data_IF_718080374108
#
_entry.id   IF_718080374108
#
_cell.length_a   1.000
_cell.length_b   1.000
_cell.length_c   1.000
_cell.angle_alpha   90.00
_cell.angle_beta   90.00
_cell.angle_gamma   90.00
#
_symmetry.space_group_name_H-M   'P 1'
#
loop_
_entity.id
_entity.type
_entity.pdbx_description
1 polymer ?
#
# COMPACT_ATOMS: atom_id res chain seq x y z
N UNK A 1 19.97 18.21 -24.64
CA UNK A 1 19.81 19.29 -23.86
C UNK A 1 18.58 18.26 -23.29
N UNK A 2 19.37 18.66 -21.53
CA UNK A 2 18.93 17.47 -20.34
C UNK A 2 17.99 18.64 -19.74
N UNK A 3 16.36 18.23 -20.01
CA UNK A 3 15.45 19.16 -18.94
C UNK A 3 15.73 18.73 -17.77
N UNK A 4 16.72 19.50 -17.28
CA UNK A 4 16.41 19.42 -15.50
C UNK A 4 14.82 19.65 -15.27
N UNK A 5 14.17 18.78 -14.78
CA UNK A 5 12.58 18.96 -14.33
C UNK A 5 13.00 18.63 -12.74
N UNK A 6 12.34 19.66 -12.14
CA UNK A 6 12.64 20.02 -10.57
C UNK A 6 11.31 18.72 -9.55
N UNK A 7 11.85 17.86 -8.90
CA UNK A 7 11.50 16.87 -8.27
C UNK A 7 10.05 17.25 -8.02
N UNK A 8 9.10 18.16 -8.00
CA UNK A 8 7.87 18.71 -8.31
C UNK A 8 6.74 18.65 -9.45
N UNK A 9 8.15 18.67 -10.25
CA UNK A 9 7.61 18.49 -11.99
C UNK A 9 7.43 17.57 -12.04
N UNK A 10 8.70 16.43 -11.82
CA UNK A 10 8.74 14.93 -12.14
C UNK A 10 7.49 14.29 -11.30
N UNK A 11 7.35 14.79 -10.35
CA UNK A 11 6.15 13.82 -9.38
C UNK A 11 4.65 14.13 -10.01
N UNK A 12 4.60 15.45 -10.86
CA UNK A 12 3.08 15.68 -11.50
C UNK A 12 3.49 14.93 -12.37
N UNK A 13 4.36 15.28 -13.16
CA UNK A 13 4.65 13.58 -14.55
C UNK A 13 4.14 12.32 -14.12
N UNK A 14 4.94 12.13 -13.23
CA UNK A 14 4.52 10.65 -12.72
C UNK A 14 3.64 10.80 -12.59
N UNK A 15 2.77 11.32 -11.61
CA UNK A 15 1.14 11.44 -11.49
C UNK A 15 0.47 11.08 -12.89
N UNK A 16 0.61 11.81 -13.39
CA UNK A 16 -0.02 11.95 -14.37
C UNK A 16 -0.34 10.80 -15.55
N UNK A 17 1.61 10.29 -15.46
CA UNK A 17 1.68 8.83 -16.38
C UNK A 17 0.70 7.51 -15.84
N UNK A 18 0.93 7.54 -14.74
CA UNK A 18 0.54 6.44 -13.73
C UNK A 18 -0.93 6.37 -14.03
N UNK A 19 -1.84 7.34 -13.83
CA UNK A 19 -3.25 7.49 -14.49
C UNK A 19 -3.79 6.99 -15.40
N UNK A 20 -3.39 8.21 -16.13
CA UNK A 20 -3.39 7.57 -17.59
C UNK A 20 -3.47 6.61 -18.31
N UNK A 21 -2.09 5.57 -17.64
CA UNK A 21 -2.14 4.26 -17.72
C UNK A 21 -3.00 3.42 -17.10
N UNK A 22 -3.33 3.65 -15.98
CA UNK A 22 -4.37 2.59 -15.32
C UNK A 22 -5.69 3.25 -16.05
N UNK A 23 -6.29 4.15 -16.16
CA UNK A 23 -7.79 4.42 -17.10
C UNK A 23 -7.47 4.06 -18.75
N UNK A 24 -6.40 3.72 -19.00
CA UNK A 24 -6.06 2.81 -20.56
C UNK A 24 -5.85 1.34 -20.41
N UNK A 25 -5.82 1.09 -19.24
CA UNK A 25 -5.93 -0.70 -18.73
C UNK A 25 -7.67 -1.06 -18.82
N UNK A 26 -8.37 0.13 -18.05
CA UNK A 26 -9.84 -0.40 -18.00
C UNK A 26 -10.14 -0.72 -19.48
N UNK A 27 -9.58 -0.06 -20.37
CA UNK A 27 -10.26 -0.14 -22.00
C UNK A 27 -9.67 -1.13 -22.89
N UNK A 28 -8.42 -2.24 -21.72
CA UNK A 28 -7.97 -3.39 -22.66
C UNK A 28 -9.25 -4.85 -22.09
N UNK A 29 -8.81 -6.18 -22.60
CA UNK A 29 -9.64 -7.35 -22.01
C UNK A 29 -9.74 -7.52 -20.99
N UNK A 30 -10.20 -8.68 -20.38
CA UNK A 30 -10.24 -8.53 -18.93
C UNK A 30 -8.74 -9.42 -18.45
N UNK A 31 -8.42 -10.20 -20.02
CA UNK A 31 -7.15 -10.95 -19.26
C UNK A 31 -5.79 -9.65 -19.17
N UNK A 32 -6.01 -8.66 -19.86
CA UNK A 32 -4.53 -7.72 -19.06
C UNK A 32 -4.69 -7.10 -18.21
N UNK A 33 -6.14 -6.79 -17.48
CA UNK A 33 -6.95 -6.50 -16.17
C UNK A 33 -5.54 -6.19 -15.19
N UNK A 34 -5.05 -7.70 -15.09
CA UNK A 34 -4.18 -8.45 -13.52
C UNK A 34 -2.32 -7.28 -14.06
N UNK A 35 -2.65 -6.37 -15.42
CA UNK A 35 -1.81 -5.48 -15.39
C UNK A 35 -1.72 -4.28 -14.56
N UNK A 36 -2.51 -4.11 -14.54
CA UNK A 36 -3.01 -2.74 -13.56
C UNK A 36 -1.98 -2.55 -12.40
N UNK A 37 -2.00 -3.31 -11.50
CA UNK A 37 -1.04 -3.09 -10.59
C UNK A 37 0.28 -2.44 -10.87
N UNK A 38 1.12 -2.96 -12.38
CA UNK A 38 2.11 -2.45 -12.51
C UNK A 38 2.03 -1.34 -13.30
N UNK A 39 1.01 -0.41 -13.30
CA UNK A 39 0.92 0.94 -13.88
C UNK A 39 1.92 1.84 -13.38
N UNK A 40 2.40 1.66 -12.14
CA UNK A 40 3.28 2.33 -11.48
C UNK A 40 4.42 2.24 -11.71
N UNK A 41 4.73 0.56 -11.94
CA UNK A 41 6.23 0.51 -12.18
C UNK A 41 6.88 1.11 -13.98
N UNK A 42 5.56 0.75 -14.70
CA UNK A 42 5.66 0.64 -16.50
C UNK A 42 6.02 2.40 -16.15
N UNK A 43 5.02 3.32 -15.45
CA UNK A 43 5.52 5.10 -15.13
C UNK A 43 7.30 5.07 -15.00
N UNK A 44 7.49 4.60 -13.82
CA UNK A 44 9.14 4.46 -13.33
C UNK A 44 10.14 4.50 -14.57
N UNK A 45 9.45 2.72 -15.32
CA UNK A 45 10.88 3.03 -16.39
C UNK A 45 10.96 4.12 -17.67
N UNK A 46 9.69 4.32 -17.99
CA UNK A 46 8.98 6.22 -18.38
C UNK A 46 10.16 6.69 -18.25
N UNK A 47 9.72 7.11 -17.04
CA UNK A 47 10.37 8.77 -15.95
C UNK A 47 12.11 8.15 -16.47
N UNK A 48 12.54 7.08 -15.88
CA UNK A 48 13.72 6.97 -15.75
C UNK A 48 14.38 6.50 -16.80
N UNK A 49 14.24 6.08 -17.23
CA UNK A 49 14.85 5.77 -18.66
C UNK A 49 14.68 6.83 -20.04
N UNK A 50 12.97 7.48 -20.15
CA UNK A 50 13.28 8.24 -21.59
C UNK A 50 13.15 9.95 -21.00
N UNK A 51 12.43 10.29 -19.81
CA UNK A 51 11.96 11.37 -19.47
C UNK A 51 13.31 11.91 -18.74
N UNK A 52 13.45 11.71 -17.88
CA UNK A 52 14.26 12.05 -16.77
C UNK A 52 16.11 11.45 -17.00
N UNK A 53 15.99 9.99 -17.59
CA UNK A 53 17.22 9.75 -18.00
C UNK A 53 18.41 9.39 -16.67
N UNK A 54 17.64 8.82 -15.26
CA UNK A 54 18.15 8.87 -14.38
C UNK A 54 18.64 7.21 -14.03
N UNK A 55 17.96 6.49 -14.67
CA UNK A 55 17.46 4.74 -14.67
C UNK A 55 19.16 4.59 -15.70
N UNK A 56 20.49 5.44 -16.14
CA UNK A 56 21.61 4.95 -16.67
C UNK A 56 22.37 5.46 -15.86
N UNK A 57 22.15 6.17 -14.55
CA UNK A 57 23.00 6.40 -13.33
C UNK A 57 22.85 5.51 -12.02
N UNK A 58 24.14 5.13 -11.43
CA UNK A 58 23.68 4.26 -10.13
C UNK A 58 23.29 5.15 -9.11
N UNK A 59 22.92 6.26 -9.00
CA UNK A 59 22.38 7.37 -8.19
C UNK A 59 20.72 7.53 -8.19
N UNK A 60 19.92 7.30 -9.19
CA UNK A 60 18.82 6.89 -9.96
C UNK A 60 17.94 5.56 -9.43
N UNK A 61 19.44 4.11 -9.44
CA UNK A 61 18.68 3.31 -8.41
C UNK A 61 18.85 3.33 -7.18
N UNK A 62 19.93 3.63 -6.87
CA UNK A 62 20.53 4.20 -5.40
C UNK A 62 18.72 5.05 -4.58
N UNK A 63 18.35 5.88 -5.12
CA UNK A 63 17.25 6.70 -4.92
C UNK A 63 16.01 5.22 -4.61
N UNK A 64 16.06 4.37 -4.89
CA UNK A 64 14.43 3.49 -5.40
C UNK A 64 15.01 2.51 -4.14
N UNK A 65 15.70 2.90 -3.38
CA UNK A 65 15.65 2.12 -1.64
C UNK A 65 15.96 0.53 -1.85
N UNK A 66 16.61 0.27 -2.97
CA UNK A 66 16.56 -1.49 -2.95
C UNK A 66 17.68 -2.21 -2.09
N UNK A 67 18.43 -1.28 -1.46
CA UNK A 67 19.29 -2.18 -0.21
C UNK A 67 18.64 -2.91 0.95
N UNK A 68 18.79 -4.04 1.42
CA UNK A 68 17.95 -4.43 2.50
C UNK A 68 18.62 -3.66 3.73
N UNK A 69 18.01 -3.36 4.18
CA UNK A 69 18.40 -2.27 5.55
C UNK A 69 16.91 -2.71 5.88
N UNK A 70 17.19 -1.85 7.72
CA UNK A 70 16.01 -2.27 8.64
C UNK A 70 16.28 -3.57 9.59
N UNK A 71 15.44 -3.35 10.75
CA UNK A 71 15.32 -4.43 11.44
C UNK A 71 13.85 -4.55 11.99
N UNK A 72 14.29 -4.15 12.98
CA UNK A 72 12.15 -4.04 13.51
C UNK A 72 11.34 -3.56 12.62
N UNK A 73 11.80 -3.07 11.40
CA UNK A 73 10.55 -2.52 10.36
C UNK A 73 10.15 -3.79 9.66
N UNK A 74 10.80 -4.88 9.49
CA UNK A 74 10.37 -5.94 8.89
C UNK A 74 9.46 -6.84 10.07
N UNK A 75 10.11 -6.69 11.19
CA UNK A 75 8.90 -7.72 11.92
C UNK A 75 7.51 -6.53 12.55
N UNK A 76 7.35 -5.34 12.16
CA UNK A 76 6.23 -4.66 12.18
C UNK A 76 5.58 -4.57 10.71
N UNK A 77 6.27 -4.71 9.52
CA UNK A 77 5.29 -4.74 7.94
C UNK A 77 4.32 -6.54 8.23
N UNK A 78 5.02 -7.30 8.81
CA UNK A 78 4.59 -8.34 9.29
C UNK A 78 3.36 -8.36 10.31
N UNK A 79 3.42 -7.80 11.33
CA UNK A 79 3.10 -7.79 12.45
C UNK A 79 1.67 -7.05 12.28
N UNK A 80 1.84 -5.96 11.85
CA UNK A 80 0.89 -4.66 11.26
C UNK A 80 -0.91 -5.28 10.57
N UNK A 81 -0.39 -5.99 9.52
CA UNK A 81 -1.52 -6.60 8.99
C UNK A 81 -1.95 -7.56 9.51
N UNK A 82 -1.16 -8.08 10.15
CA UNK A 82 -1.83 -9.58 10.59
C UNK A 82 -2.62 -9.24 12.18
N UNK A 83 -2.34 -8.07 13.31
CA UNK A 83 -3.39 -7.65 13.88
C UNK A 83 -4.49 -7.09 13.63
N UNK A 84 -4.20 -6.06 12.72
CA UNK A 84 -5.12 -5.22 12.10
C UNK A 84 -6.42 -5.85 11.54
N UNK A 85 -5.93 -6.50 10.01
CA UNK A 85 -7.17 -7.36 9.86
C UNK A 85 -7.64 -8.58 10.46
N UNK A 86 -6.42 -9.30 11.10
CA UNK A 86 -7.26 -10.67 12.34
C UNK A 86 -8.42 -9.99 12.94
N UNK A 87 -7.95 -8.45 13.67
CA UNK A 87 -8.89 -8.02 14.74
C UNK A 87 -10.48 -8.06 14.21
N UNK A 88 -9.89 -7.21 12.72
CA UNK A 88 -11.47 -7.19 12.09
C UNK A 88 -12.24 -8.39 11.91
N UNK A 89 -11.61 -9.18 11.11
CA UNK A 89 -12.26 -10.97 11.03
C UNK A 89 -12.58 -11.25 12.35
N UNK A 90 -11.90 -11.15 13.62
CA UNK A 90 -12.34 -11.96 14.56
C UNK A 90 -13.59 -11.23 15.54
N UNK A 91 -13.96 -10.12 14.85
CA UNK A 91 -15.08 -9.39 15.21
C UNK A 91 -16.04 -9.20 14.23
N UNK A 92 -15.97 -9.52 13.30
CA UNK A 92 -16.74 -10.03 12.21
C UNK A 92 -17.06 -11.71 12.67
N UNK A 93 -16.28 -12.38 12.88
CA UNK A 93 -16.92 -13.49 13.45
C UNK A 93 -17.62 -14.17 14.71
N UNK A 94 -17.16 -12.80 15.62
CA UNK A 94 -18.45 -13.25 16.86
C UNK A 94 -19.78 -12.33 16.77
N UNK A 95 -19.85 -11.33 15.71
CA UNK A 95 -20.81 -10.87 15.82
C UNK A 95 -21.97 -11.85 14.47
N UNK A 96 -21.18 -12.32 13.68
CA UNK A 96 -21.87 -13.55 12.94
C UNK A 96 -21.09 -14.53 12.65
N UNK A 97 -21.42 -15.52 13.93
CA UNK A 97 -20.78 -16.59 14.48
C UNK A 97 -20.76 -17.56 13.33
N UNK A 98 -22.14 -17.56 12.51
CA UNK A 98 -21.62 -18.76 11.06
C UNK A 98 -20.98 -18.71 10.20
N UNK A 99 -20.23 -17.42 10.06
CA UNK A 99 -19.62 -17.07 9.22
C UNK A 99 -18.35 -17.10 9.28
N UNK A 100 -17.61 -17.92 10.41
CA UNK A 100 -16.09 -18.95 10.20
C UNK A 100 -16.49 -20.44 9.90
N UNK A 101 -15.57 -20.23 8.58
CA UNK A 101 -15.50 -21.87 7.82
C UNK A 101 -14.28 -22.11 7.92
N UNK A 102 -14.22 -23.42 9.20
CA UNK A 102 -13.40 -23.70 9.49
C UNK A 102 -12.30 -24.28 8.31
N UNK A 103 -11.11 -24.14 8.35
CA UNK A 103 -10.22 -25.10 6.96
C UNK A 103 -9.80 -26.54 7.28
N UNK A 104 -10.29 -27.55 6.63
CA UNK A 104 -10.12 -28.33 6.96
C UNK A 104 -8.72 -29.14 7.07
N UNK A 105 -7.20 -27.79 7.44
CA UNK A 105 -6.30 -28.33 7.89
C UNK A 105 -5.65 -26.50 8.10
N UNK A 106 -5.41 -26.28 9.61
CA UNK A 106 -4.75 -25.24 9.85
C UNK A 106 -3.30 -24.96 9.43
N UNK A 107 -2.30 -26.02 9.12
CA UNK A 107 -1.08 -26.25 9.10
C UNK A 107 -0.97 -25.60 7.46
N UNK A 108 -1.87 -26.99 6.67
CA UNK A 108 -2.31 -25.70 5.18
C UNK A 108 -2.42 -24.46 4.91
N UNK A 109 -3.43 -24.19 5.79
CA UNK A 109 -4.10 -22.52 5.49
C UNK A 109 -2.90 -21.63 6.36
N UNK A 110 -1.49 -22.05 7.04
CA UNK A 110 -0.42 -21.12 7.43
C UNK A 110 0.55 -21.67 6.43
N UNK A 111 0.99 -22.48 5.69
CA UNK A 111 1.83 -22.92 4.66
C UNK A 111 1.60 -21.57 3.25
N UNK A 112 -0.27 -21.64 3.14
CA UNK A 112 -0.78 -20.75 2.34
C UNK A 112 -0.43 -19.50 2.71
N UNK A 113 -0.41 -18.81 3.82
CA UNK A 113 -0.34 -17.59 4.28
C UNK A 113 1.30 -17.46 4.13
N UNK A 114 1.98 -17.78 4.53
CA UNK A 114 3.33 -17.83 3.86
C UNK A 114 3.58 -17.55 2.45
N UNK A 115 3.39 -18.43 1.40
CA UNK A 115 3.00 -18.59 -0.10
C UNK A 115 2.49 -17.70 -0.46
N UNK A 116 1.24 -16.56 0.20
CA UNK A 116 0.82 -16.06 0.06
C UNK A 116 1.53 -14.44 0.07
N UNK A 117 2.27 -14.37 1.16
CA UNK A 117 2.98 -13.06 1.81
C UNK A 117 4.53 -13.17 0.47
N UNK A 118 4.64 -14.19 0.34
CA UNK A 118 5.92 -14.01 -0.93
C UNK A 118 5.36 -13.65 -1.86
N UNK A 119 4.24 -14.27 -2.71
CA UNK A 119 3.68 -13.94 -4.13
C UNK A 119 3.28 -12.63 -3.99
N UNK A 120 2.40 -12.09 -3.13
CA UNK A 120 1.30 -10.62 -2.57
C UNK A 120 2.62 -9.78 -2.72
N UNK A 121 4.14 -10.22 -1.85
CA UNK A 121 5.18 -9.09 -2.14
C UNK A 121 5.97 -8.65 -3.10
N UNK A 122 6.28 -9.81 -4.43
CA UNK A 122 6.27 -9.73 -5.29
C UNK A 122 5.23 -8.74 -6.25
N UNK A 123 4.10 -9.26 -6.20
CA UNK A 123 3.00 -8.26 -6.62
C UNK A 123 3.38 -6.97 -6.49
N UNK A 124 3.27 -6.42 -5.17
CA UNK A 124 3.22 -5.76 -4.62
C UNK A 124 4.87 -4.75 -5.09
N UNK A 125 5.91 -5.49 -5.37
CA UNK A 125 6.99 -4.81 -5.69
C UNK A 125 7.01 -4.20 -6.78
N UNK A 126 6.02 -4.06 -7.73
CA UNK A 126 5.75 -3.39 -8.96
C UNK A 126 4.77 -2.24 -8.09
N UNK A 127 4.23 -1.80 -7.85
CA UNK A 127 3.60 -0.52 -6.91
C UNK A 127 4.44 0.08 -5.98
N UNK A 128 5.56 -0.67 -5.32
CA UNK A 128 5.98 0.43 -4.57
C UNK A 128 7.20 0.24 -4.88
N UNK A 129 7.88 -0.06 -6.10
CA UNK A 129 9.07 1.02 -6.91
C UNK A 129 8.26 2.22 -7.18
N UNK A 130 7.16 2.26 -7.80
CA UNK A 130 6.80 3.71 -7.94
C UNK A 130 6.24 4.61 -7.11
N UNK A 131 5.70 4.17 -6.14
CA UNK A 131 5.29 5.00 -5.06
C UNK A 131 6.53 5.24 -3.61
N UNK A 132 6.91 4.22 -3.14
CA UNK A 132 7.70 3.97 -1.99
C UNK A 132 9.15 4.33 -3.14
N UNK A 133 9.62 3.84 -3.88
CA UNK A 133 11.07 4.05 -4.44
C UNK A 133 11.58 5.30 -5.48
N UNK A 134 10.21 5.75 -6.16
CA UNK A 134 10.73 6.92 -7.01
C UNK A 134 9.56 7.67 -6.35
N UNK A 135 8.29 7.76 -6.05
CA UNK A 135 7.18 8.95 -6.24
C UNK A 135 7.60 9.96 -4.77
N UNK A 136 7.94 9.03 -3.33
CA UNK A 136 8.19 9.53 -1.95
C UNK A 136 9.04 9.91 -2.29
N UNK A 137 10.58 9.63 -2.15
CA UNK A 137 11.39 10.58 -2.24
C UNK A 137 11.53 11.82 -2.98
N UNK A 138 10.68 12.46 -3.88
CA UNK A 138 10.51 13.05 -4.69
C UNK A 138 9.63 14.52 -4.23
N UNK A 139 9.04 13.89 -2.96
CA UNK A 139 7.44 14.64 -2.58
C UNK A 139 8.22 15.25 -1.25
N UNK A 140 9.09 14.55 -0.84
CA UNK A 140 10.04 14.89 0.47
C UNK A 140 9.70 16.62 0.54
N UNK A 141 9.56 17.55 0.07
CA UNK A 141 9.68 18.74 -0.27
C UNK A 141 8.40 19.64 0.41
N UNK A 142 7.47 18.75 0.26
CA UNK A 142 6.40 19.08 1.10
C UNK A 142 6.23 18.63 2.78
N UNK A 143 7.33 18.10 3.24
CA UNK A 143 7.75 17.64 4.59
C UNK A 143 7.37 16.23 4.88
N UNK A 144 7.41 15.36 5.87
CA UNK A 144 7.26 14.22 6.17
C UNK A 144 5.59 13.80 6.46
N UNK A 145 5.07 14.59 6.73
CA UNK A 145 3.89 14.33 7.49
C UNK A 145 2.96 14.86 6.45
N UNK A 146 2.85 15.79 5.28
CA UNK A 146 1.73 16.04 4.06
C UNK A 146 2.39 15.50 2.96
N UNK A 147 3.76 14.37 2.88
CA UNK A 147 4.20 13.97 1.58
C UNK A 147 3.15 12.30 2.06
N UNK A 148 3.74 12.13 3.47
CA UNK A 148 2.69 10.94 3.12
C UNK A 148 1.22 10.85 3.40
N UNK A 149 0.07 11.67 3.60
CA UNK A 149 -0.71 11.87 3.67
C UNK A 149 -1.10 12.02 2.00
N UNK A 150 -0.75 13.03 1.65
CA UNK A 150 -0.67 12.99 0.21
C UNK A 150 -0.91 11.80 -0.52
N UNK A 151 0.43 11.09 -0.70
CA UNK A 151 1.04 9.78 -1.02
C UNK A 151 -0.18 8.67 -1.13
N UNK A 152 -0.50 8.62 0.59
CA UNK A 152 -1.72 7.88 0.61
C UNK A 152 -3.38 8.02 0.07
N UNK A 153 -3.57 9.46 -0.35
CA UNK A 153 -4.86 10.03 -0.96
C UNK A 153 -4.20 9.41 -2.26
N UNK A 154 -3.10 10.08 -3.16
CA UNK A 154 -3.13 9.77 -4.32
C UNK A 154 -3.02 8.25 -4.26
N UNK A 155 -2.89 7.26 -3.66
CA UNK A 155 -2.69 5.76 -3.99
C UNK A 155 -4.36 4.99 -3.87
N UNK A 156 -4.92 5.80 -3.15
CA UNK A 156 -6.44 5.75 -2.58
C UNK A 156 -7.04 5.94 -4.09
N UNK A 157 -6.83 6.90 -4.47
CA UNK A 157 -7.35 7.66 -5.71
C UNK A 157 -7.01 6.78 -7.07
N UNK A 158 -5.77 6.33 -7.19
CA UNK A 158 -5.15 5.49 -8.52
C UNK A 158 -6.20 3.87 -8.04
N UNK A 159 -6.95 3.87 -7.04
CA UNK A 159 -7.40 2.79 -6.85
C UNK A 159 -9.03 2.57 -7.67
N UNK A 160 -9.62 4.27 -7.19
CA UNK A 160 -10.91 4.25 -7.75
C UNK A 160 -11.72 3.62 -8.95
N UNK A 161 -10.83 3.97 -10.09
CA UNK A 161 -11.55 3.23 -11.51
C UNK A 161 -11.26 1.83 -11.21
N UNK A 162 -10.56 0.66 -10.36
CA UNK A 162 -11.04 -0.33 -10.39
C UNK A 162 -12.53 -0.88 -9.27
N UNK A 163 -12.22 0.15 -8.30
CA UNK A 163 -13.48 0.07 -7.17
C UNK A 163 -14.88 0.26 -8.14
N UNK A 164 -15.05 1.55 -9.13
CA UNK A 164 -15.73 2.50 -9.01
C UNK A 164 -16.34 1.56 -10.65
N UNK A 165 -15.55 0.88 -11.02
CA UNK A 165 -15.67 0.33 -12.26
C UNK A 165 -17.01 -0.60 -12.85
N UNK A 166 -16.88 -1.32 -13.84
CA UNK A 166 -18.14 -2.32 -13.94
C UNK A 166 -18.03 -3.61 -13.50
N UNK A 167 -16.59 -4.60 -13.21
CA UNK A 167 -15.64 -5.24 -12.78
C UNK A 167 -15.34 -4.80 -10.98
N UNK A 168 -16.11 -3.66 -10.33
CA UNK A 168 -15.94 -3.85 -8.71
C UNK A 168 -15.26 -4.28 -8.24
N UNK A 169 -13.87 -4.20 -7.61
CA UNK A 169 -13.03 -4.87 -7.04
C UNK A 169 -13.95 -5.09 -5.36
N UNK A 170 -14.83 -4.31 -4.94
CA UNK A 170 -15.72 -4.13 -3.68
C UNK A 170 -16.98 -4.27 -4.06
N UNK A 171 -17.48 -5.44 -4.65
CA UNK A 171 -18.92 -5.24 -5.41
C UNK A 171 -20.19 -5.63 -4.45
N UNK A 172 -19.71 -5.75 -3.09
CA UNK A 172 -20.97 -6.03 -1.97
C UNK A 172 -20.97 -4.68 -0.94
N UNK A 173 -22.34 -4.47 -0.48
CA UNK A 173 -22.76 -3.36 0.46
C UNK A 173 -22.68 -1.88 -0.74
N UNK A 174 -22.84 -0.81 0.25
CA UNK A 174 -23.25 0.62 -0.27
C UNK A 174 -21.59 0.82 -0.55
N UNK A 175 -21.98 1.10 -2.21
CA UNK A 175 -20.16 1.21 -2.57
C UNK A 175 -19.55 2.30 -2.17
N UNK A 176 -20.27 3.58 -1.79
CA UNK A 176 -19.73 4.96 -1.09
C UNK A 176 -19.82 4.79 -0.12
N UNK A 177 -19.76 4.18 1.15
CA UNK A 177 -19.49 3.70 2.88
C UNK A 177 -18.17 3.03 2.18
N UNK A 178 -18.20 1.84 1.49
CA UNK A 178 -17.22 1.05 0.84
C UNK A 178 -16.24 1.73 0.59
N UNK A 179 -16.21 2.39 -0.30
CA UNK A 179 -15.13 3.75 -1.37
C UNK A 179 -14.64 5.00 -0.08
N UNK A 180 -15.75 4.81 0.81
CA UNK A 180 -15.12 6.16 2.22
C UNK A 180 -13.94 5.01 2.57
N UNK A 181 -14.54 3.85 3.35
CA UNK A 181 -13.47 3.32 4.61
C UNK A 181 -12.63 2.62 4.10
N UNK A 182 -12.47 2.30 2.42
CA UNK A 182 -11.03 1.96 1.65
C UNK A 182 -10.14 2.66 1.55
N UNK A 183 -10.79 4.44 1.05
CA UNK A 183 -10.01 5.36 1.03
C UNK A 183 -9.30 6.06 2.57
N UNK A 184 -10.14 5.69 3.69
CA UNK A 184 -9.26 5.62 5.03
C UNK A 184 -8.01 4.49 5.08
N UNK A 185 -8.34 3.37 4.62
CA UNK A 185 -7.62 2.65 5.11
C UNK A 185 -6.39 2.86 4.42
N UNK A 186 -6.23 2.98 3.00
CA UNK A 186 -5.34 2.62 2.05
C UNK A 186 -4.51 4.31 2.59
N UNK A 187 -4.70 5.60 2.80
CA UNK A 187 -4.38 6.62 3.57
C UNK A 187 -3.82 5.99 5.08
N UNK A 188 -3.79 5.29 5.45
CA UNK A 188 -3.03 4.77 6.84
C UNK A 188 -2.31 3.91 6.91
N UNK A 189 -2.52 3.15 6.26
CA UNK A 189 -1.68 1.96 5.39
C UNK A 189 -0.84 2.49 4.45
N UNK A 190 -0.99 3.90 3.77
CA UNK A 190 -0.08 4.04 2.90
C UNK A 190 1.21 5.52 3.95
N UNK A 191 0.25 5.96 4.78
CA UNK A 191 1.34 6.59 5.84
C UNK A 191 2.34 5.63 6.53
N UNK A 192 2.03 4.22 7.20
CA UNK A 192 2.67 3.57 7.47
C UNK A 192 3.72 2.60 6.95
N UNK A 193 3.17 2.47 5.37
CA UNK A 193 4.32 1.78 4.47
C UNK A 193 5.15 3.55 4.45
N UNK A 194 4.67 4.28 4.33
CA UNK A 194 5.51 5.42 3.86
C UNK A 194 7.18 5.88 5.04
N UNK A 195 6.27 5.54 6.46
CA UNK A 195 7.12 5.66 7.67
C UNK A 195 8.30 4.43 7.71
N UNK A 196 7.54 3.35 7.04
CA UNK A 196 8.60 2.22 7.12
C UNK A 196 9.85 2.62 6.11
N UNK A 197 9.23 3.11 4.95
CA UNK A 197 10.55 3.29 4.11
C UNK A 197 11.39 4.59 4.27
N UNK A 198 10.84 5.51 4.75
CA UNK A 198 11.40 6.55 5.33
C UNK A 198 12.34 6.00 7.02
N UNK A 199 12.32 5.64 7.56
CA UNK A 199 12.98 4.52 8.18
C UNK A 199 13.83 4.23 8.74
N UNK A 200 13.55 2.75 7.07
CA UNK A 200 14.63 1.87 7.20
C UNK A 200 15.65 2.34 6.02
N UNK A 201 14.87 3.19 5.22
CA UNK A 201 15.54 3.75 4.17
C UNK A 201 15.87 2.59 2.92
N UNK A 202 15.25 2.16 2.98
CA UNK A 202 14.50 0.46 2.09
C UNK A 202 13.04 0.40 1.33
N UNK A 203 12.92 0.00 0.51
CA UNK A 203 11.52 -0.44 -0.36
C UNK A 203 11.50 -2.07 0.53
N UNK A 204 12.07 -2.44 1.08
CA UNK A 204 11.32 -3.52 1.14
C UNK A 204 10.81 -4.26 2.56
N UNK A 205 10.67 -3.52 3.39
CA UNK A 205 9.79 -3.07 4.61
C UNK A 205 8.38 -2.89 4.10
N UNK A 206 8.61 -1.83 3.16
CA UNK A 206 7.12 -1.47 2.69
C UNK A 206 6.44 -2.82 1.20
N UNK A 207 7.35 -3.14 0.74
CA UNK A 207 6.97 -4.04 -0.35
C UNK A 207 6.42 -5.34 0.48
N UNK A 208 7.15 -5.76 1.63
CA UNK A 208 6.50 -7.33 2.84
C UNK A 208 5.26 -6.62 3.11
N UNK A 209 4.90 -5.30 4.02
CA UNK A 209 3.53 -4.79 4.78
C UNK A 209 2.79 -5.03 3.61
N UNK A 210 2.75 -4.46 2.28
CA UNK A 210 1.85 -4.25 1.32
C UNK A 210 1.39 -5.67 0.60
N UNK A 211 2.36 -6.58 0.56
CA UNK A 211 2.03 -8.31 0.19
C UNK A 211 1.97 -8.74 1.42
N UNK A 212 2.17 -8.72 3.08
CA UNK A 212 1.23 -9.27 3.79
C UNK A 212 0.00 -8.76 4.03
N UNK A 213 -0.31 -7.47 3.86
CA UNK A 213 -1.57 -6.74 3.90
C UNK A 213 -3.10 -7.71 2.73
N UNK A 214 -2.06 -7.87 1.77
CA UNK A 214 -2.67 -8.72 0.61
C UNK A 214 -2.79 -10.51 0.84
N UNK A 215 -1.82 -10.74 1.34
CA UNK A 215 -1.92 -12.28 2.02
C UNK A 215 -2.43 -12.39 2.84
N UNK A 216 -2.86 -11.62 4.01
CA UNK A 216 -3.89 -11.98 5.12
C UNK A 216 -5.11 -12.20 4.69
N UNK A 217 -5.33 -10.52 4.17
CA UNK A 217 -7.14 -10.20 3.97
C UNK A 217 -7.43 -11.63 3.00
N UNK A 218 -6.63 -12.16 2.19
CA UNK A 218 -6.71 -13.18 1.17
C UNK A 218 -7.42 -14.88 1.42
N UNK A 219 -6.18 -14.88 2.95
CA UNK A 219 -6.33 -15.85 3.78
C UNK A 219 -7.72 -15.95 4.49
N UNK A 220 -7.91 -14.79 4.84
CA UNK A 220 -8.90 -14.70 6.14
C UNK A 220 -10.27 -14.84 5.47
N UNK A 221 -10.17 -13.64 4.52
CA UNK A 221 -11.93 -14.08 3.36
C UNK A 221 -11.69 -15.57 2.97
N UNK A 222 -10.59 -16.32 2.38
CA UNK A 222 -11.03 -17.25 1.96
C UNK A 222 -11.96 -18.72 3.36
N UNK A 223 -11.76 -18.43 4.64
CA UNK A 223 -11.90 -19.09 5.50
C UNK A 223 -13.06 -18.51 6.51
N UNK A 224 -13.85 -17.25 5.45
CA UNK A 224 -14.78 -16.47 6.26
C UNK A 224 -16.25 -16.80 4.85
N UNK A 225 -17.22 -17.08 4.89
CA UNK A 225 -18.70 -17.24 4.25
C UNK A 225 -19.21 -15.58 4.11
N UNK A 226 -18.79 -15.09 2.92
CA UNK A 226 -19.21 -14.22 2.26
C UNK A 226 -20.64 -13.80 2.14
N UNK A 227 -21.37 -14.07 2.85
CA UNK A 227 -22.94 -13.97 2.20
C UNK A 227 -23.70 -12.74 2.98
N UNK A 228 -22.78 -12.36 3.23
CA UNK A 228 -23.25 -10.57 3.91
C UNK A 228 -22.14 -9.63 3.10
N UNK A 229 -23.16 -8.03 2.71
CA UNK A 229 -21.71 -6.81 3.00
C UNK A 229 -21.30 -6.42 4.52
N UNK A 230 -21.50 -6.82 5.87
CA UNK A 230 -21.23 -6.67 6.74
C UNK A 230 -19.95 -7.05 6.86
N UNK A 231 -18.94 -7.65 6.28
CA UNK A 231 -17.78 -8.45 5.68
C UNK A 231 -17.27 -7.07 5.06
N UNK A 232 -17.72 -6.27 4.36
CA UNK A 232 -16.67 -5.26 3.46
C UNK A 232 -17.00 -3.81 4.48
N UNK A 233 -17.90 -4.01 5.46
CA UNK A 233 -17.95 -2.79 6.67
C UNK A 233 -16.98 -2.91 8.06
N UNK A 234 -16.74 -4.37 7.93
CA UNK A 234 -16.64 -4.72 9.69
C UNK A 234 -14.83 -5.12 9.49
N UNK A 235 -14.51 -6.10 8.20
CA UNK A 235 -13.31 -6.56 8.18
C UNK A 235 -12.32 -5.98 6.83
N UNK A 236 -11.26 -7.01 6.29
CA UNK A 236 -10.90 -6.94 5.21
C UNK A 236 -9.90 -5.33 4.88
N UNK A 237 -9.73 -5.04 4.01
CA UNK A 237 -9.28 -3.84 3.69
C UNK A 237 -10.28 -2.66 3.64
N UNK A 238 -11.16 -2.79 3.14
CA UNK A 238 -12.42 -1.84 3.62
C UNK A 238 -13.59 -1.54 4.87
N UNK A 239 -12.58 -2.07 5.62
CA UNK A 239 -13.18 -2.79 6.87
C UNK A 239 -13.27 -1.46 8.22
N UNK A 240 -13.97 -1.14 9.10
CA UNK A 240 -13.86 -0.17 9.61
C UNK A 240 -12.72 -0.17 11.03
N UNK A 241 -12.94 -1.39 11.22
CA UNK A 241 -11.60 -2.64 12.32
C UNK A 241 -10.70 -2.16 12.04
N UNK A 242 -9.89 -2.48 10.70
CA UNK A 242 -8.60 -2.11 10.46
C UNK A 242 -8.66 -0.67 10.20
N UNK A 243 -9.23 -0.18 9.80
CA UNK A 243 -9.27 1.66 9.58
C UNK A 243 -8.78 2.58 10.75
N UNK A 244 -9.43 2.18 12.09
CA UNK A 244 -8.98 2.61 13.45
C UNK A 244 -7.47 1.70 13.77
N UNK A 245 -7.29 1.12 13.35
CA UNK A 245 -6.16 -0.27 14.16
C UNK A 245 -5.13 1.15 12.95
N UNK A 246 -4.71 1.01 11.38
CA UNK A 246 -3.98 1.45 11.09
C UNK A 246 -3.63 3.24 11.18
N UNK A 247 -5.03 3.33 11.50
CA UNK A 247 -5.12 5.14 11.99
C UNK A 247 -4.38 5.40 12.95
N UNK A 248 -4.34 4.70 14.38
CA UNK A 248 -3.86 4.47 15.23
C UNK A 248 -2.88 4.96 15.31
N UNK A 249 -1.87 3.18 14.61
CA UNK A 249 -0.25 3.12 14.17
C UNK A 249 0.35 3.89 13.32
N UNK A 250 -0.32 4.27 12.67
CA UNK A 250 0.53 5.75 11.79
C UNK A 250 -0.13 6.69 12.33
N UNK A 251 -1.00 7.33 13.35
CA UNK A 251 -0.93 8.47 14.12
C UNK A 251 0.38 7.98 15.16
N UNK A 252 0.67 7.13 15.40
CA UNK A 252 1.59 6.72 16.74
C UNK A 252 2.92 7.10 16.12
N UNK A 253 3.34 6.59 14.45
CA UNK A 253 4.59 6.38 13.77
C UNK A 253 4.53 7.85 13.65
N UNK A 254 3.84 8.85 13.70
CA UNK A 254 4.04 10.02 12.83
C UNK A 254 4.36 10.79 13.99
N UNK A 255 3.84 10.45 15.24
CA UNK A 255 3.66 11.27 15.88
C UNK A 255 5.24 11.21 16.88
N UNK A 256 6.09 9.61 16.74
CA UNK A 256 7.38 9.08 17.03
C UNK A 256 8.30 9.85 16.94
N UNK A 257 8.40 9.69 15.35
CA UNK A 257 9.20 10.04 14.46
C UNK A 257 9.40 11.98 14.64
N UNK A 258 8.11 12.33 14.58
CA UNK A 258 8.28 13.98 15.31
C UNK A 258 9.02 13.98 16.15
N UNK A 259 9.15 13.85 17.62
CA UNK A 259 9.25 13.64 18.48
C UNK A 259 11.20 13.30 18.95
N UNK A 260 11.63 12.19 17.70
CA UNK A 260 12.66 12.26 17.49
C UNK A 260 13.82 13.26 16.90
N UNK A 261 13.04 13.73 15.96
CA UNK A 261 13.59 14.72 14.92
C UNK A 261 13.88 16.14 15.75
N UNK A 262 12.61 16.42 16.86
CA UNK A 262 12.79 17.22 17.81
C UNK A 262 13.94 17.73 18.62
N UNK A 263 14.08 15.80 18.99
CA UNK A 263 15.14 16.24 20.17
C UNK A 263 16.38 16.02 19.50
N UNK A 264 16.73 15.47 18.20
CA UNK A 264 18.07 15.43 17.33
C UNK A 264 18.51 17.27 16.98
N UNK A 265 17.49 17.93 16.47
CA UNK A 265 17.44 19.71 16.96
C UNK A 265 18.37 20.35 17.76
N UNK A 266 17.62 19.64 19.21
CA UNK A 266 17.91 20.82 20.62
C UNK A 266 18.93 20.35 20.90
N UNK A 267 19.31 18.91 20.86
CA UNK A 267 20.98 18.45 20.81
C UNK A 267 21.99 18.69 19.71
N UNK A 268 21.58 19.30 18.81
CA UNK A 268 22.36 19.89 17.91
C UNK A 268 22.76 21.10 18.01
N UNK A 269 22.58 21.59 18.90
CA UNK A 269 22.76 23.60 19.60
C UNK A 269 23.34 23.38 20.59
#
# INVERSE_FOLDING_TARGET
MRILLSDKKQSLLFIFIVWAMALGMLLLPESAQGLYGFTPLLAVCLMMFLIVRDGYRAEGWRRLGFKFRGGKEYALALVIPVISLGAGYAVYWTGWASSLVPPDSWIKTAIYLIVYIVLGSLSALGEEIGWRGWLLPRFQWMGRVSSSITMGLIWAIWHYPAILGPRAYHSSGNRWLVLTLFTLSVVFAGIIINELRLTSGSIWPAVLLHGANNAVDSVLRNITSSSSPMLEYVAGESGWVPVILYGAVAIWMLNRNLKIKRQSISLGQ
#
